data_IF_217562490099
#
_entry.id   IF_217562490099
#
_cell.length_a   1.000
_cell.length_b   1.000
_cell.length_c   1.000
_cell.angle_alpha   90.00
_cell.angle_beta   90.00
_cell.angle_gamma   90.00
#
_symmetry.space_group_name_H-M   'P 1'
#
loop_
_entity.id
_entity.type
_entity.pdbx_description
1 polymer ?
#
# COMPACT_ATOMS: atom_id res chain seq x y z
N UNK A 1 3.12 -13.54 1.26
CA UNK A 1 2.85 -12.56 2.61
C UNK A 1 2.43 -11.20 2.00
N UNK A 2 1.23 -10.50 2.74
CA UNK A 2 0.95 -9.00 2.24
C UNK A 2 2.43 -7.89 3.11
N UNK A 3 2.48 -7.35 2.78
CA UNK A 3 3.93 -6.08 3.63
C UNK A 3 2.89 -4.81 2.82
N UNK A 4 2.76 -4.44 4.30
CA UNK A 4 2.20 -3.03 4.79
C UNK A 4 3.71 -2.14 5.22
N UNK A 5 4.30 -1.88 4.11
CA UNK A 5 5.36 -1.39 4.71
C UNK A 5 5.19 0.53 5.80
N UNK A 6 5.82 0.61 6.42
CA UNK A 6 5.23 1.93 7.31
C UNK A 6 6.67 2.71 7.52
N UNK A 7 6.47 3.92 7.75
CA UNK A 7 7.57 4.77 7.98
C UNK A 7 7.32 5.85 8.98
N UNK A 8 7.20 6.04 9.89
CA UNK A 8 7.02 7.18 11.07
C UNK A 8 6.37 8.70 10.08
N UNK A 9 5.66 8.56 10.81
CA UNK A 9 4.41 9.41 9.76
C UNK A 9 3.69 9.15 8.45
N UNK A 10 3.50 7.87 9.01
CA UNK A 10 2.32 7.07 7.72
C UNK A 10 1.44 7.72 8.12
N UNK A 11 -0.26 7.75 7.24
CA UNK A 11 -1.19 7.96 7.95
C UNK A 11 -1.97 6.75 7.98
N UNK A 12 -2.71 6.81 9.11
CA UNK A 12 -2.85 6.08 10.25
C UNK A 12 -4.20 4.82 9.51
N UNK A 13 -5.11 5.66 8.89
CA UNK A 13 -6.27 5.14 8.47
C UNK A 13 -5.92 4.38 7.15
N UNK A 14 -4.96 5.25 6.30
CA UNK A 14 -4.69 4.32 5.01
C UNK A 14 -3.72 3.49 5.28
N UNK A 15 -3.13 3.21 6.56
CA UNK A 15 -2.40 1.83 6.34
C UNK A 15 -3.36 0.59 7.78
N UNK A 16 -3.97 1.03 8.85
CA UNK A 16 -5.09 0.30 9.78
C UNK A 16 -5.98 -0.50 9.13
N UNK A 17 -6.79 0.93 8.09
CA UNK A 17 -8.34 -0.03 6.93
C UNK A 17 -7.41 -1.29 6.06
N UNK A 18 -6.61 -1.08 5.52
CA UNK A 18 -6.54 -2.48 4.68
C UNK A 18 -6.07 -3.45 5.46
N UNK A 19 -4.90 -3.21 6.29
CA UNK A 19 -4.59 -4.16 7.74
C UNK A 19 -5.68 -5.06 7.56
N UNK A 20 -6.88 -4.08 8.35
CA UNK A 20 -7.98 -4.95 9.09
C UNK A 20 -8.88 -6.06 7.80
N UNK A 21 -8.95 -5.34 6.60
CA UNK A 21 -9.99 -5.73 5.95
C UNK A 21 -9.08 -6.91 5.58
N UNK A 22 -7.91 -7.16 5.01
CA UNK A 22 -6.88 -8.27 4.81
C UNK A 22 -6.61 -9.17 5.70
N UNK A 23 -6.74 -9.07 6.65
CA UNK A 23 -6.43 -10.10 8.34
C UNK A 23 -8.44 -10.66 8.29
N UNK A 24 -9.32 -9.80 7.86
CA UNK A 24 -10.69 -10.00 7.95
C UNK A 24 -10.82 -11.36 6.61
N UNK A 25 -9.73 -11.39 5.66
CA UNK A 25 -10.12 -12.55 4.12
C UNK A 25 -9.07 -13.13 4.77
N UNK A 26 -8.68 -13.90 5.73
CA UNK A 26 -7.60 -15.06 6.33
C UNK A 26 -6.29 -14.63 5.19
N UNK A 27 -5.87 -13.29 5.01
CA UNK A 27 -4.39 -13.43 4.19
C UNK A 27 -3.39 -13.11 5.10
N UNK A 28 -2.01 -13.23 4.90
CA UNK A 28 -1.30 -13.20 6.02
C UNK A 28 -0.12 -11.74 5.26
N UNK A 29 -0.83 -10.97 6.25
CA UNK A 29 -0.57 -9.75 5.90
C UNK A 29 -0.28 -8.85 7.63
N UNK A 30 1.27 -8.45 6.78
CA UNK A 30 2.29 -7.79 8.29
C UNK A 30 2.40 -6.59 7.96
N UNK A 31 2.37 -5.31 9.23
CA UNK A 31 3.48 -4.45 9.26
C UNK A 31 5.05 -4.18 9.04
N UNK A 32 5.45 -4.07 8.27
CA UNK A 32 7.04 -3.81 8.24
C UNK A 32 7.16 -2.60 8.31
N UNK A 33 7.85 -2.49 9.33
CA UNK A 33 8.62 -0.90 9.46
C UNK A 33 10.06 -0.72 8.81
N UNK A 34 9.76 0.79 8.40
CA UNK A 34 10.89 1.09 7.86
C UNK A 34 12.28 1.00 8.44
N UNK A 35 12.21 1.49 9.63
CA UNK A 35 13.45 1.74 10.57
C UNK A 35 13.34 1.27 11.92
N UNK A 36 12.75 0.62 12.00
CA UNK A 36 12.03 -0.35 13.88
C UNK A 36 11.19 -1.28 13.34
N UNK A 37 11.12 -2.19 14.61
CA UNK A 37 9.95 -2.68 14.88
C UNK A 37 9.02 -1.83 15.78
N UNK A 38 8.70 -0.48 15.22
CA UNK A 38 8.06 0.65 16.10
C UNK A 38 7.65 1.67 15.25
N UNK A 39 6.46 2.13 14.44
CA UNK A 39 6.42 3.25 14.00
C UNK A 39 4.97 3.92 14.22
N UNK A 40 5.47 5.55 14.31
CA UNK A 40 4.60 6.76 14.94
C UNK A 40 3.44 7.17 13.53
N UNK A 41 2.24 7.45 13.46
CA UNK A 41 1.61 7.75 12.41
C UNK A 41 1.64 8.73 12.65
N UNK A 42 1.00 9.52 11.81
CA UNK A 42 0.70 11.29 11.82
C UNK A 42 -0.20 11.83 12.92
N UNK A 43 -0.88 10.78 13.35
CA UNK A 43 -2.11 10.83 14.39
C UNK A 43 -1.70 10.61 15.86
N UNK A 44 -0.78 10.45 15.73
CA UNK A 44 0.09 9.91 17.23
C UNK A 44 0.06 8.24 17.64
N UNK A 45 -0.92 7.40 16.33
CA UNK A 45 -1.46 6.06 16.76
C UNK A 45 -0.10 5.04 16.46
N UNK A 46 0.58 4.29 17.06
CA UNK A 46 2.24 3.64 16.94
C UNK A 46 1.58 2.07 16.68
N UNK A 47 1.89 1.62 15.54
CA UNK A 47 1.73 0.13 15.41
C UNK A 47 2.98 -0.82 15.69
N UNK A 48 3.37 -1.76 16.06
CA UNK A 48 3.66 -2.77 16.12
C UNK A 48 4.44 -3.33 14.83
N UNK A 49 5.54 -3.93 14.31
CA UNK A 49 5.71 -4.32 12.97
C UNK A 49 6.33 -5.47 13.02
N UNK A 50 5.49 -6.70 12.61
CA UNK A 50 6.52 -7.75 12.80
C UNK A 50 7.71 -7.60 12.45
N UNK A 51 8.11 -7.31 11.65
CA UNK A 51 9.62 -7.45 11.57
C UNK A 51 9.74 -5.88 10.88
N UNK A 52 11.12 -5.69 10.66
CA UNK A 52 11.96 -4.44 10.14
C UNK A 52 11.79 -4.80 8.32
N UNK A 53 11.98 -3.79 7.66
CA UNK A 53 12.37 -3.96 5.61
C UNK A 53 13.83 -4.61 5.80
N UNK A 54 14.16 -4.23 6.59
CA UNK A 54 16.12 -5.05 6.39
C UNK A 54 15.98 -6.48 6.38
N UNK A 55 14.71 -6.95 7.65
CA UNK A 55 15.06 -7.97 8.31
C UNK A 55 13.78 -9.23 6.92
N UNK A 56 12.86 -8.18 6.84
CA UNK A 56 12.26 -8.71 5.74
C UNK A 56 12.59 -9.47 4.22
N UNK A 57 14.06 -7.89 3.85
CA UNK A 57 14.60 -8.19 2.51
C UNK A 57 16.18 -9.65 2.91
N UNK A 58 16.73 -9.72 4.11
CA UNK A 58 17.33 -10.78 4.33
C UNK A 58 16.84 -12.37 4.74
N UNK A 59 15.27 -12.13 5.21
CA UNK A 59 14.51 -13.27 5.06
C UNK A 59 14.08 -14.05 3.96
N UNK A 60 14.45 -13.43 2.78
CA UNK A 60 13.87 -13.78 1.17
C UNK A 60 12.77 -14.28 1.04
N UNK A 61 11.41 -13.92 2.47
CA UNK A 61 10.10 -14.14 2.03
C UNK A 61 9.68 -13.76 1.06
N UNK A 62 8.85 -14.37 0.26
CA UNK A 62 7.72 -14.04 -0.96
C UNK A 62 6.91 -13.05 -0.23
N UNK A 63 7.09 -11.83 -1.07
CA UNK A 63 6.32 -10.51 -1.14
C UNK A 63 5.10 -10.67 -2.78
N UNK A 64 3.56 -10.97 -1.89
CA UNK A 64 2.71 -11.42 -2.99
C UNK A 64 1.79 -9.62 -3.49
N UNK A 65 2.63 -8.90 -2.14
CA UNK A 65 1.85 -7.03 -2.30
C UNK A 65 2.58 -6.53 -1.67
N UNK A 66 2.99 -5.69 -2.14
CA UNK A 66 3.68 -4.30 -0.87
C UNK A 66 3.03 -3.38 -1.35
N UNK A 67 2.27 -2.94 -0.03
CA UNK A 67 1.10 -1.60 -0.09
C UNK A 67 2.35 -0.82 0.77
N UNK A 68 1.99 0.73 0.17
CA UNK A 68 2.42 1.97 0.70
C UNK A 68 1.16 2.89 1.36
N UNK A 69 1.38 2.80 2.87
CA UNK A 69 0.25 4.15 3.01
C UNK A 69 1.14 5.25 2.65
N UNK A 70 0.25 6.15 2.89
CA UNK A 70 0.42 7.65 2.74
C UNK A 70 1.05 8.28 3.94
N UNK A 71 0.72 9.26 4.32
CA UNK A 71 0.91 10.41 5.45
C UNK A 71 2.05 11.32 4.68
N UNK A 72 2.56 12.20 5.42
CA UNK A 72 3.93 13.06 5.58
C UNK A 72 4.58 12.88 7.44
N UNK A 73 5.72 12.94 7.57
CA UNK A 73 6.56 12.42 6.12
C UNK A 73 6.75 11.50 6.26
N UNK A 74 5.97 10.31 6.37
CA UNK A 74 5.99 8.44 6.19
C UNK A 74 5.96 8.42 4.72
N UNK A 75 5.72 8.95 3.57
CA UNK A 75 5.66 8.69 2.37
C UNK A 75 6.80 9.22 1.88
N UNK A 76 7.69 10.12 2.71
CA UNK A 76 9.02 11.18 1.81
C UNK A 76 10.08 10.28 2.08
N UNK A 77 9.50 9.76 3.31
CA UNK A 77 10.60 8.39 4.18
C UNK A 77 10.90 7.21 3.03
N UNK A 78 9.42 6.41 2.71
CA UNK A 78 9.73 5.81 1.98
C UNK A 78 10.29 5.33 0.38
N UNK A 79 10.14 6.73 -0.26
CA UNK A 79 10.55 7.38 -1.16
C UNK A 79 12.28 7.50 -1.30
N UNK A 80 12.71 7.79 -0.10
CA UNK A 80 14.23 8.00 -0.14
C UNK A 80 14.72 6.91 0.38
N UNK A 81 14.57 5.69 0.82
CA UNK A 81 14.86 4.55 1.43
C UNK A 81 15.12 3.67 0.78
N UNK A 82 16.75 3.27 0.59
CA UNK A 82 17.04 1.92 -0.81
C UNK A 82 16.54 0.77 -0.22
N UNK A 83 16.27 0.38 1.45
CA UNK A 83 15.05 -0.89 1.62
C UNK A 83 13.99 -0.71 0.74
N UNK A 84 13.02 0.08 0.55
CA UNK A 84 12.10 0.29 -0.85
C UNK A 84 12.32 -0.13 -1.72
N UNK A 85 13.40 0.47 -2.34
CA UNK A 85 13.82 -0.31 -3.66
C UNK A 85 14.01 -1.39 -3.99
N UNK A 86 14.65 -2.28 -3.18
CA UNK A 86 15.15 -3.73 -2.96
C UNK A 86 13.58 -4.71 -2.35
N UNK A 87 12.30 -3.68 -2.03
CA UNK A 87 11.41 -4.39 -1.39
C UNK A 87 10.18 -4.65 -2.88
N UNK A 88 10.62 -4.14 -3.36
CA UNK A 88 9.87 -3.15 -4.68
C UNK A 88 10.72 -4.47 -6.14
N UNK A 89 12.13 -4.48 -5.84
CA UNK A 89 12.62 -5.51 -6.69
C UNK A 89 12.31 -7.42 -6.22
N UNK A 90 11.71 -7.46 -4.80
CA UNK A 90 11.58 -8.76 -4.91
C UNK A 90 9.96 -8.78 -4.84
N UNK A 91 9.29 -7.92 -4.49
CA UNK A 91 7.73 -8.03 -5.49
C UNK A 91 7.66 -8.36 -6.91
N UNK A 92 8.69 -7.28 -7.73
CA UNK A 92 8.50 -7.70 -8.87
C UNK A 92 8.86 -8.99 -9.87
N UNK A 93 9.66 -9.39 -8.63
CA UNK A 93 10.31 -10.75 -9.15
C UNK A 93 9.32 -12.32 -8.18
N UNK A 94 9.10 -11.74 -7.25
CA UNK A 94 7.40 -12.36 -7.06
C UNK A 94 6.64 -12.50 -7.81
N UNK A 95 6.59 -11.62 -8.91
CA UNK A 95 5.36 -11.68 -9.55
C UNK A 95 4.14 -10.75 -9.06
N UNK A 96 4.29 -10.01 -7.03
CA UNK A 96 3.32 -9.45 -6.48
C UNK A 96 3.04 -8.13 -6.80
N UNK A 97 1.74 -8.05 -6.39
CA UNK A 97 0.88 -6.51 -6.46
C UNK A 97 1.96 -5.61 -5.83
N UNK A 98 1.91 -4.41 -6.60
CA UNK A 98 1.98 -2.94 -6.16
C UNK A 98 1.09 -2.37 -5.44
N UNK A 99 1.06 -2.20 -3.95
CA UNK A 99 -0.27 -0.96 -3.87
C UNK A 99 -0.04 0.75 -2.89
N UNK A 100 -0.44 1.50 -3.34
CA UNK A 100 0.02 2.84 -2.74
C UNK A 100 -1.24 3.48 -2.81
N UNK A 101 -1.43 4.74 -1.54
CA UNK A 101 -2.93 5.30 -1.01
C UNK A 101 -2.18 6.97 -0.90
N UNK A 102 -2.60 7.56 -1.62
CA UNK A 102 -2.91 8.85 -1.35
C UNK A 102 -1.18 9.71 -1.51
N UNK A 103 -0.65 9.71 -1.04
CA UNK A 103 0.97 10.74 -1.36
C UNK A 103 1.65 9.61 -1.62
N UNK A 104 1.43 8.58 -1.26
CA UNK A 104 2.54 6.95 -1.93
C UNK A 104 2.65 6.62 -3.08
N UNK A 105 1.53 6.62 -4.25
CA UNK A 105 2.14 6.55 -5.06
C UNK A 105 3.04 7.19 -5.73
N UNK A 106 3.28 8.43 -5.81
CA UNK A 106 4.48 9.06 -5.92
C UNK A 106 6.20 7.92 -6.15
N UNK A 107 5.88 7.00 -4.91
CA UNK A 107 6.81 6.15 -5.14
C UNK A 107 7.37 5.68 -5.93
N UNK A 108 6.21 4.45 -6.26
CA UNK A 108 5.85 3.88 -7.87
C UNK A 108 6.00 4.99 -9.00
N UNK A 109 5.34 6.41 -9.15
CA UNK A 109 5.36 7.19 -10.03
C UNK A 109 7.40 7.89 -10.82
N UNK A 110 7.91 8.38 -9.64
CA UNK A 110 9.04 8.62 -9.68
C UNK A 110 9.95 7.38 -10.16
N UNK A 111 9.78 5.95 -9.98
CA UNK A 111 10.72 5.00 -10.86
C UNK A 111 10.03 4.67 -11.78
N UNK A 112 8.97 5.32 -12.53
CA UNK A 112 8.64 4.94 -14.00
C UNK A 112 7.50 4.08 -13.93
N UNK A 113 7.31 3.37 -12.86
CA UNK A 113 6.58 2.18 -12.94
C UNK A 113 5.05 2.50 -13.46
N UNK A 114 4.27 3.45 -13.47
CA UNK A 114 3.31 3.71 -13.18
C UNK A 114 2.93 4.22 -15.05
N UNK A 115 4.01 4.40 -15.77
CA UNK A 115 3.82 5.15 -17.12
C UNK A 115 3.29 3.65 -18.35
N UNK A 116 2.10 4.65 -18.80
CA UNK A 116 1.26 3.92 -19.50
C UNK A 116 -0.12 3.27 -18.61
N UNK A 117 0.02 3.17 -17.66
CA UNK A 117 -1.12 2.77 -16.53
C UNK A 117 -1.85 3.82 -16.19
N UNK A 118 -3.54 3.17 -15.66
CA UNK A 118 -4.51 4.15 -14.99
C UNK A 118 -3.81 3.90 -13.78
N UNK A 119 -3.62 4.99 -12.79
CA UNK A 119 -3.50 5.58 -11.32
C UNK A 119 -4.11 6.39 -10.74
N UNK A 120 -4.26 6.84 -9.47
CA UNK A 120 -4.34 7.88 -8.79
C UNK A 120 -3.36 7.87 -7.11
N UNK A 121 -3.65 9.33 -6.94
CA UNK A 121 -3.25 9.95 -6.42
C UNK A 121 -3.92 10.82 -5.37
N UNK A 122 -3.81 11.42 -4.13
CA UNK A 122 -3.50 12.62 -4.09
C UNK A 122 -3.44 14.12 -4.41
N UNK A 123 -4.35 14.37 -4.75
CA UNK A 123 -4.02 15.34 -5.90
C UNK A 123 -2.89 16.21 -5.86
N UNK A 124 -1.77 16.83 -4.94
CA UNK A 124 -1.06 17.27 -5.14
C UNK A 124 0.44 16.37 -5.18
N UNK A 125 0.13 15.33 -5.25
CA UNK A 125 0.76 14.30 -5.80
C UNK A 125 0.86 13.81 -7.07
N UNK A 126 -0.01 13.88 -7.87
CA UNK A 126 -0.46 13.61 -9.19
C UNK A 126 0.43 13.66 -10.16
N UNK A 127 1.15 14.82 -9.77
CA UNK A 127 2.07 15.75 -10.33
C UNK A 127 3.39 14.26 -10.35
N UNK A 128 3.62 13.79 -9.81
CA UNK A 128 4.45 12.74 -10.05
C UNK A 128 4.43 11.15 -10.36
N UNK A 129 3.38 11.18 -11.16
CA UNK A 129 2.71 9.97 -11.85
C UNK A 129 2.67 9.89 -13.34
N UNK A 130 3.80 10.82 -13.74
CA UNK A 130 4.48 11.16 -15.07
C UNK A 130 4.14 9.58 -16.20
N UNK A 131 3.15 10.00 -17.37
CA UNK A 131 3.18 9.00 -18.23
C UNK A 131 1.72 8.35 -17.96
N UNK A 132 1.26 8.44 -16.93
CA UNK A 132 0.23 7.93 -16.24
C UNK A 132 -1.12 8.54 -16.41
N UNK A 133 -2.43 7.64 -16.96
CA UNK A 133 -3.25 8.03 -16.99
C UNK A 133 -4.41 8.60 -15.59
N UNK A 134 -4.77 9.43 -15.21
CA UNK A 134 -5.09 9.77 -13.81
C UNK A 134 -6.61 9.51 -14.05
N UNK A 135 -7.12 8.51 -13.16
CA UNK A 135 -8.13 8.11 -12.89
C UNK A 135 -9.32 9.09 -12.32
N UNK A 136 -10.48 8.75 -12.99
CA UNK A 136 -11.36 9.36 -12.38
C UNK A 136 -11.93 9.25 -11.23
N UNK A 137 -11.94 7.94 -10.54
CA UNK A 137 -12.23 7.66 -9.24
C UNK A 137 -11.02 7.40 -8.65
N UNK A 138 -11.41 7.56 -7.26
CA UNK A 138 -11.19 7.74 -5.75
C UNK A 138 -9.82 6.22 -5.52
N UNK A 139 -10.12 5.21 -6.34
CA UNK A 139 -9.32 3.99 -6.47
C UNK A 139 -9.23 3.10 -8.14
N UNK A 140 -7.79 2.97 -8.22
CA UNK A 140 -7.73 2.44 -9.74
C UNK A 140 -7.34 1.07 -9.59
N UNK A 141 -7.03 0.37 -10.31
CA UNK A 141 -6.58 -1.11 -10.94
C UNK A 141 -5.96 -0.62 -11.92
N UNK A 142 -4.69 -0.96 -12.37
CA UNK A 142 -4.17 -1.13 -13.44
C UNK A 142 -3.17 -2.94 -13.45
N UNK A 143 -3.82 -3.87 -14.12
CA UNK A 143 -2.93 -5.02 -14.29
C UNK A 143 -2.25 -5.50 -12.41
N UNK A 144 -1.26 -5.21 -11.92
CA UNK A 144 -0.85 -5.91 -10.65
C UNK A 144 -0.49 -4.11 -9.84
N UNK A 145 -1.19 -3.02 -10.83
CA UNK A 145 -0.76 -1.75 -9.04
C UNK A 145 -2.10 -1.32 -8.97
N UNK A 146 -2.30 -0.95 -8.00
CA UNK A 146 -3.64 -0.33 -7.50
C UNK A 146 -3.27 0.63 -6.46
N UNK A 147 -3.85 1.90 -6.66
CA UNK A 147 -3.95 3.12 -6.12
C UNK A 147 -5.07 4.06 -5.87
N UNK A 148 -5.00 4.72 -4.65
CA UNK A 148 -6.10 5.45 -4.40
C UNK A 148 -5.51 6.56 -3.54
N UNK A 149 -6.77 7.49 -3.59
CA UNK A 149 -6.70 8.87 -3.76
C UNK A 149 -6.12 9.55 -2.30
N UNK A 150 -6.78 8.89 -1.30
CA UNK A 150 -6.63 9.38 0.21
C UNK A 150 -7.27 8.56 1.35
N UNK A 151 -7.31 9.31 2.13
CA UNK A 151 -8.21 8.45 3.74
C UNK A 151 -8.95 7.87 3.64
N UNK A 152 -10.11 9.08 2.48
CA UNK A 152 -11.48 8.70 2.58
C UNK A 152 -11.62 7.91 1.60
N UNK A 153 -10.82 7.20 0.72
CA UNK A 153 -10.77 5.94 -0.11
C UNK A 153 -10.23 4.50 0.57
N UNK A 154 -10.05 4.52 1.54
CA UNK A 154 -8.94 3.20 2.19
C UNK A 154 -9.76 2.46 2.37
N UNK A 155 -10.91 2.24 2.84
CA UNK A 155 -11.72 0.85 2.85
C UNK A 155 -12.16 0.74 1.34
N UNK A 156 -12.13 1.49 0.15
CA UNK A 156 -12.67 0.38 -1.24
C UNK A 156 -11.13 0.32 -1.57
N UNK A 157 -10.28 1.12 -1.15
CA UNK A 157 -8.64 0.73 -1.28
C UNK A 157 -8.31 -0.48 -0.88
N UNK A 158 -8.86 -1.14 0.32
CA UNK A 158 -8.95 -2.05 1.01
C UNK A 158 -9.62 -3.23 0.55
N UNK A 159 -10.68 -3.29 -0.11
CA UNK A 159 -11.44 -4.21 -0.59
C UNK A 159 -10.92 -4.50 -2.26
N UNK A 160 -10.27 -3.34 -2.88
CA UNK A 160 -9.63 -3.57 -4.27
C UNK A 160 -8.37 -4.46 -3.97
N UNK A 161 -7.49 -4.52 -2.96
CA UNK A 161 -6.30 -5.31 -2.76
C UNK A 161 -7.14 -6.82 -2.36
N UNK A 162 -8.08 -6.90 -1.41
CA UNK A 162 -9.00 -8.16 -1.54
C UNK A 162 -9.21 -9.22 -2.88
N UNK A 163 -9.92 -8.51 -3.90
CA UNK A 163 -10.34 -8.59 -4.99
C UNK A 163 -8.94 -8.97 -6.16
N UNK A 164 -8.23 -8.37 -5.85
CA UNK A 164 -6.62 -8.88 -6.37
C UNK A 164 -6.02 -10.09 -5.86
N UNK A 165 -6.05 -10.97 -4.93
CA UNK A 165 -5.17 -11.32 -3.76
C UNK A 165 -6.18 -12.80 -3.82
N UNK A 166 -7.41 -12.26 -4.38
CA UNK A 166 -8.67 -13.22 -3.49
C UNK A 166 -9.50 -13.36 -4.86
N UNK A 167 -10.86 -13.13 -4.55
CA UNK A 167 -12.10 -12.53 -5.66
C UNK A 167 -12.87 -11.67 -5.02
N UNK A 168 -13.77 -11.25 -5.78
CA UNK A 168 -15.24 -10.18 -5.50
C UNK A 168 -15.81 -10.75 -4.55
N UNK A 169 -16.03 -12.28 -4.35
CA UNK A 169 -17.44 -12.34 -3.58
C UNK A 169 -16.80 -12.56 -2.55
N UNK A 170 -15.24 -12.90 -1.78
CA UNK A 170 -14.25 -12.36 -0.76
C UNK A 170 -14.88 -10.81 -0.15
N UNK A 171 -14.22 -9.77 -1.38
CA UNK A 171 -14.47 -8.63 -0.59
C UNK A 171 -16.03 -8.18 -0.53
N UNK A 172 -16.74 -8.84 -1.21
CA UNK A 172 -18.21 -8.13 -0.89
C UNK A 172 -18.99 -8.85 0.29
N UNK A 173 -18.00 -9.97 0.63
CA UNK A 173 -18.76 -10.84 1.69
C UNK A 173 -18.07 -9.74 3.02
N UNK A 174 -16.91 -9.59 2.92
CA UNK A 174 -16.40 -8.61 3.85
C UNK A 174 -17.06 -7.60 4.06
N UNK A 175 -17.27 -6.79 2.76
CA UNK A 175 -17.97 -5.48 2.81
C UNK A 175 -18.97 -5.16 3.35
N UNK A 176 -20.08 -6.39 3.34
CA UNK A 176 -21.35 -6.73 4.25
C UNK A 176 -21.32 -6.86 5.39
N UNK A 177 -20.17 -7.79 5.82
CA UNK A 177 -20.24 -8.11 7.00
C UNK A 177 -19.41 -7.21 8.32
N UNK A 178 -18.63 -5.72 7.81
CA UNK A 178 -18.34 -4.72 8.16
C UNK A 178 -19.51 -3.47 8.21
N UNK A 179 -20.68 -3.93 7.61
CA UNK A 179 -22.01 -2.87 7.35
C UNK A 179 -21.45 -1.59 6.19
N UNK A 180 -20.63 -2.28 5.21
CA UNK A 180 -20.25 -1.09 4.06
C UNK A 180 -21.43 -1.42 3.81
N UNK A 181 -21.95 -0.30 2.69
CA UNK A 181 -22.53 -0.05 1.59
C UNK A 181 -22.34 -0.71 -0.10
#
# INVERSE_FOLDING_TARGET
MVAILTANGYECVEAICPFNLLKRAGLDVRFVGLNGKTESGSCGVTVECAMTAAELIESGEKIDMLVLPGGLPGATNLDEAPETDKLIEITEKCGGFFAAICAAPMVYGKRGMLKGKTATAYPEFRKYLDGATIAEGNVARDGRFITAAGMGAAFDFGLELIRALKDDETADKISAAVCAK
#
